data_IF_443011169580
#
_entry.id   IF_443011169580
#
_cell.length_a   1.000
_cell.length_b   1.000
_cell.length_c   1.000
_cell.angle_alpha   90.00
_cell.angle_beta   90.00
_cell.angle_gamma   90.00
#
_symmetry.space_group_name_H-M   'P 1'
#
loop_
_entity.id
_entity.type
_entity.pdbx_description
1 polymer ?
#
# COMPACT_ATOMS: atom_id res chain seq x y z
N UNK A 1 -17.30 89.22 -4.07
CA UNK A 1 -17.19 90.69 -4.46
C UNK A 1 -15.80 90.89 -4.39
N UNK A 2 -15.57 91.53 -5.62
CA UNK A 2 -14.02 92.11 -5.99
C UNK A 2 -13.93 93.40 -5.99
N UNK A 3 -13.26 93.17 -4.85
CA UNK A 3 -12.39 94.78 -4.37
C UNK A 3 -11.77 95.42 -4.72
N UNK A 4 -12.07 96.34 -5.52
CA UNK A 4 -11.35 97.78 -6.48
C UNK A 4 -10.65 98.78 -5.56
N UNK A 5 -9.62 99.18 -5.51
CA UNK A 5 -9.45 100.81 -5.29
C UNK A 5 -8.47 101.86 -6.43
N UNK A 6 -8.51 102.67 -5.93
CA UNK A 6 -7.83 103.76 -6.97
C UNK A 6 -6.60 103.34 -7.14
N UNK A 7 -5.94 103.80 -8.10
CA UNK A 7 -4.54 103.28 -8.34
C UNK A 7 -3.58 104.75 -8.57
N UNK A 8 -4.48 105.96 -8.24
CA UNK A 8 -3.85 107.60 -8.30
C UNK A 8 -3.21 107.94 -9.78
N UNK A 9 -3.44 106.80 -11.03
CA UNK A 9 -4.00 107.42 -12.10
C UNK A 9 -4.89 107.44 -13.61
N UNK A 10 -5.86 107.53 -12.66
CA UNK A 10 -6.88 107.66 -13.08
C UNK A 10 -7.84 106.06 -13.38
N UNK A 11 -7.21 105.44 -12.84
CA UNK A 11 -7.88 103.74 -12.91
C UNK A 11 -7.80 103.22 -11.62
N UNK A 12 -8.71 101.93 -11.16
CA UNK A 12 -8.83 101.51 -10.65
C UNK A 12 -7.87 100.10 -10.54
N UNK A 13 -7.26 99.16 -9.37
CA UNK A 13 -6.49 98.01 -9.42
C UNK A 13 -7.35 97.02 -8.28
N UNK A 14 -7.50 95.85 -9.01
CA UNK A 14 -8.06 94.69 -8.02
C UNK A 14 -7.26 94.83 -6.78
N UNK A 15 -7.35 94.54 -5.80
CA UNK A 15 -7.14 93.83 -4.72
C UNK A 15 -6.98 92.08 -4.88
N UNK A 16 -6.18 91.61 -5.25
CA UNK A 16 -6.28 90.05 -5.23
C UNK A 16 -5.98 89.73 -3.68
N UNK A 17 -6.91 89.56 -3.32
CA UNK A 17 -7.14 88.55 -2.15
C UNK A 17 -6.53 87.21 -2.03
N UNK A 18 -5.19 86.91 -1.37
CA UNK A 18 -4.04 86.35 -1.53
C UNK A 18 -4.49 84.92 -1.30
N UNK A 19 -5.65 84.51 -2.00
CA UNK A 19 -5.88 82.72 -1.61
C UNK A 19 -4.89 82.16 -1.53
N UNK A 20 -4.16 82.08 -0.46
CA UNK A 20 -3.01 80.95 -0.56
C UNK A 20 -3.08 79.19 -1.63
N UNK A 21 -1.91 79.38 -2.08
CA UNK A 21 -2.29 78.23 -3.28
C UNK A 21 -2.55 76.91 -2.24
N UNK A 22 -3.22 76.05 -2.61
CA UNK A 22 -3.22 74.62 -1.85
C UNK A 22 -1.96 74.09 -1.60
N UNK A 23 -2.06 73.59 -0.16
CA UNK A 23 -0.80 73.17 0.20
C UNK A 23 -0.33 71.84 -0.61
N UNK A 24 1.08 71.46 -0.87
CA UNK A 24 1.31 70.01 -1.78
C UNK A 24 0.50 69.38 -0.52
N UNK A 25 0.36 68.12 -1.09
CA UNK A 25 -0.20 66.66 -0.90
C UNK A 25 1.13 66.11 0.04
N UNK A 26 0.42 65.84 1.51
CA UNK A 26 1.48 65.34 2.68
C UNK A 26 2.53 64.08 2.02
N UNK A 27 3.39 64.11 2.20
CA UNK A 27 4.50 62.61 2.21
C UNK A 27 3.31 61.48 2.54
N UNK A 28 3.97 60.80 1.84
CA UNK A 28 3.16 59.11 1.72
C UNK A 28 3.63 58.82 3.13
N UNK A 29 3.23 58.38 3.59
CA UNK A 29 3.25 57.51 5.36
C UNK A 29 4.16 56.24 5.03
N UNK A 30 4.98 56.24 6.51
CA UNK A 30 6.22 55.38 6.24
C UNK A 30 5.54 53.57 6.06
N UNK A 31 6.26 53.31 4.88
CA UNK A 31 5.87 51.31 4.70
C UNK A 31 5.78 50.99 6.38
N UNK A 32 4.44 50.26 6.65
CA UNK A 32 4.59 49.53 7.54
C UNK A 32 5.87 48.43 7.81
N UNK A 33 6.03 47.81 9.37
CA UNK A 33 6.90 47.09 9.02
C UNK A 33 6.95 46.11 8.55
N UNK A 34 7.78 44.82 7.74
CA UNK A 34 7.72 43.72 7.48
C UNK A 34 6.94 43.14 8.32
N UNK A 35 5.87 41.89 7.91
CA UNK A 35 5.65 41.01 8.37
C UNK A 35 6.64 39.10 8.27
N UNK A 36 6.81 39.05 9.69
CA UNK A 36 7.47 37.58 10.01
C UNK A 36 6.43 36.91 9.39
N UNK A 37 7.58 35.41 9.07
CA UNK A 37 6.92 34.23 8.94
C UNK A 37 7.57 33.45 10.05
N UNK A 38 8.42 33.21 11.12
CA UNK A 38 9.16 32.55 11.89
C UNK A 38 8.26 32.57 12.91
N UNK A 39 8.21 31.44 13.78
CA UNK A 39 7.14 30.96 14.42
C UNK A 39 7.41 32.00 15.41
N UNK A 40 8.65 32.81 16.12
CA UNK A 40 9.30 33.55 17.06
C UNK A 40 8.50 34.62 17.07
N UNK A 41 8.68 35.01 16.10
CA UNK A 41 7.71 36.61 15.46
C UNK A 41 6.42 37.00 15.83
N UNK A 42 5.62 35.19 15.64
CA UNK A 42 4.10 35.52 15.44
C UNK A 42 3.95 36.21 17.07
N UNK A 43 2.96 37.32 16.99
CA UNK A 43 1.98 38.10 18.24
C UNK A 43 0.70 37.01 18.11
N UNK A 44 0.30 37.05 19.68
CA UNK A 44 -1.14 36.49 19.43
C UNK A 44 -0.67 34.91 19.32
N UNK A 45 0.13 34.48 19.38
CA UNK A 45 0.43 32.91 18.93
C UNK A 45 -0.05 32.24 20.33
N UNK A 46 -0.75 30.85 20.90
CA UNK A 46 -1.13 30.01 21.39
C UNK A 46 0.08 29.65 22.19
N UNK A 47 -0.21 29.95 23.63
CA UNK A 47 1.54 29.78 24.64
C UNK A 47 1.26 28.07 24.81
N UNK A 48 -0.15 27.58 24.09
CA UNK A 48 -0.29 25.75 24.85
C UNK A 48 -0.15 25.06 23.67
N UNK A 49 0.05 25.45 22.30
CA UNK A 49 0.71 24.55 21.24
C UNK A 49 1.37 25.16 20.62
N UNK A 50 2.87 25.44 21.37
CA UNK A 50 4.36 25.90 20.48
C UNK A 50 4.31 24.00 19.66
N UNK A 51 4.96 24.07 18.60
CA UNK A 51 5.32 23.25 17.37
C UNK A 51 6.43 22.38 18.98
N UNK A 52 6.48 21.28 18.92
CA UNK A 52 7.11 19.71 19.36
C UNK A 52 7.24 18.85 18.78
N UNK A 53 8.45 18.41 19.65
CA UNK A 53 8.34 16.69 18.71
C UNK A 53 7.43 15.97 18.92
N UNK A 54 6.25 15.00 18.59
CA UNK A 54 5.33 14.41 19.25
C UNK A 54 5.67 12.48 18.05
N UNK A 55 5.23 12.20 19.24
CA UNK A 55 5.10 10.71 18.50
C UNK A 55 4.01 10.01 18.69
N UNK A 56 3.15 9.04 18.01
CA UNK A 56 1.83 8.07 17.93
C UNK A 56 2.27 6.96 18.44
N UNK A 57 1.42 6.57 19.43
CA UNK A 57 1.20 5.43 19.74
C UNK A 57 -0.10 4.53 18.97
N UNK A 58 -0.23 3.08 18.91
CA UNK A 58 -0.78 2.46 18.86
C UNK A 58 -2.11 3.23 19.16
N UNK A 59 -1.98 3.53 20.59
CA UNK A 59 -3.61 3.78 21.74
C UNK A 59 -4.39 4.60 21.09
N UNK A 60 -3.42 5.73 20.08
CA UNK A 60 -4.00 6.95 19.97
C UNK A 60 -4.80 6.84 18.39
N UNK A 61 -5.06 5.48 17.72
CA UNK A 61 -5.94 5.38 16.82
C UNK A 61 -6.97 4.35 17.26
N UNK A 62 -7.88 5.29 17.21
CA UNK A 62 -9.45 4.61 17.75
C UNK A 62 -9.98 3.70 17.08
N UNK A 63 -9.97 3.37 15.85
CA UNK A 63 -10.41 2.39 15.12
C UNK A 63 -9.20 1.59 14.12
N UNK A 64 -8.25 0.93 15.25
CA UNK A 64 -7.23 -0.22 15.32
C UNK A 64 -8.19 -1.32 15.35
N UNK A 65 -7.94 -2.12 14.76
CA UNK A 65 -8.83 -3.30 14.80
C UNK A 65 -7.45 -4.43 16.55
N UNK A 66 -8.17 -5.26 17.17
CA UNK A 66 -7.45 -6.06 17.67
C UNK A 66 -5.77 -6.62 17.15
N UNK A 67 -4.81 -6.58 17.76
CA UNK A 67 -4.05 -7.29 17.50
C UNK A 67 -3.55 -8.53 18.22
N UNK A 68 -3.58 -9.77 17.58
CA UNK A 68 -3.76 -10.82 18.71
C UNK A 68 -3.00 -11.84 18.16
N UNK A 69 -2.63 -12.97 18.41
CA UNK A 69 -1.35 -14.60 18.55
C UNK A 69 -2.63 -15.01 17.68
N UNK A 70 -3.44 -15.13 17.87
CA UNK A 70 -4.64 -16.39 17.40
C UNK A 70 -5.43 -15.58 16.95
N UNK A 71 -5.63 -16.61 15.77
CA UNK A 71 -6.78 -16.35 14.74
C UNK A 71 -8.11 -16.05 15.16
N UNK A 72 -8.55 -14.31 15.11
CA UNK A 72 -9.63 -13.99 15.25
C UNK A 72 -9.79 -13.16 13.91
N UNK A 73 -11.51 -13.40 13.48
CA UNK A 73 -11.81 -12.86 13.00
C UNK A 73 -12.14 -11.34 12.89
N UNK A 74 -11.27 -10.78 12.17
CA UNK A 74 -11.73 -8.92 12.06
C UNK A 74 -10.05 -8.65 13.18
N UNK A 75 -9.61 -9.13 13.30
CA UNK A 75 -7.82 -9.09 14.29
C UNK A 75 -6.69 -8.61 12.92
N UNK A 76 -6.01 -7.99 13.68
CA UNK A 76 -4.59 -7.94 12.72
C UNK A 76 -3.69 -8.94 13.13
N UNK A 77 -3.38 -10.10 12.51
CA UNK A 77 -2.31 -11.19 12.95
C UNK A 77 -0.95 -10.57 13.66
N UNK A 78 -0.74 -10.98 14.53
CA UNK A 78 -0.01 -10.99 15.49
C UNK A 78 1.73 -12.13 15.07
N UNK A 79 2.66 -11.50 14.87
CA UNK A 79 3.61 -13.17 14.49
C UNK A 79 4.45 -13.19 15.71
N UNK A 80 4.55 -14.46 16.33
CA UNK A 80 5.32 -15.29 17.36
C UNK A 80 6.86 -14.34 17.26
N UNK A 81 7.41 -14.82 19.05
CA UNK A 81 8.59 -14.28 18.67
C UNK A 81 9.91 -15.32 17.90
N UNK A 82 9.35 -16.58 17.56
CA UNK A 82 9.97 -17.01 16.39
C UNK A 82 9.41 -17.17 14.89
N UNK A 83 9.16 -15.69 14.31
CA UNK A 83 8.60 -15.38 13.15
C UNK A 83 7.13 -16.25 12.79
N UNK A 84 6.60 -16.95 13.51
CA UNK A 84 5.57 -17.70 12.72
C UNK A 84 4.60 -16.96 12.91
N UNK A 85 3.34 -17.34 12.19
CA UNK A 85 1.93 -17.18 11.99
C UNK A 85 1.33 -18.45 12.43
N UNK A 86 0.31 -18.06 13.37
CA UNK A 86 -0.95 -19.40 13.19
C UNK A 86 -1.93 -19.07 11.72
N UNK A 87 -2.77 -20.16 11.22
CA UNK A 87 -3.55 -20.06 10.63
C UNK A 87 -4.69 -21.16 10.63
N UNK A 88 -5.71 -20.45 11.09
CA UNK A 88 -7.16 -21.71 10.80
C UNK A 88 -6.74 -22.83 9.80
N UNK A 89 -7.23 -23.82 9.59
CA UNK A 89 -7.76 -24.57 8.27
C UNK A 89 -8.32 -24.21 7.15
N UNK A 90 -8.07 -24.10 6.01
CA UNK A 90 -8.68 -23.71 4.79
C UNK A 90 -10.07 -23.73 4.86
N UNK A 91 -11.18 -22.93 4.58
CA UNK A 91 -12.05 -23.30 4.27
C UNK A 91 -12.27 -22.84 2.63
N UNK A 92 -11.44 -21.87 2.23
CA UNK A 92 -12.07 -21.89 0.69
C UNK A 92 -10.71 -21.95 -0.27
N UNK A 93 -10.52 -21.62 -1.46
CA UNK A 93 -9.57 -21.87 -2.39
C UNK A 93 -8.71 -20.84 -1.76
N UNK A 94 -9.15 -19.62 -1.52
CA UNK A 94 -7.99 -18.36 -1.24
C UNK A 94 -7.42 -18.73 0.52
N UNK A 95 -8.02 -19.49 0.92
CA UNK A 95 -7.16 -19.64 2.58
C UNK A 95 -5.97 -19.61 2.58
N UNK A 96 -5.21 -19.12 3.47
CA UNK A 96 -3.62 -19.46 3.47
C UNK A 96 -4.28 -20.96 4.72
N UNK A 97 -2.93 -21.89 3.95
CA UNK A 97 -2.86 -23.06 4.48
C UNK A 97 -1.90 -23.30 5.90
N UNK A 98 -2.12 -23.86 7.22
CA UNK A 98 -1.44 -23.97 8.20
C UNK A 98 -0.28 -25.44 7.80
N UNK A 99 0.69 -25.54 8.19
CA UNK A 99 1.83 -26.60 7.73
C UNK A 99 0.94 -27.93 7.47
N UNK A 100 0.64 -27.89 9.06
CA UNK A 100 -0.12 -29.46 9.36
C UNK A 100 -1.39 -29.97 7.57
N UNK A 101 -2.20 -29.10 7.78
CA UNK A 101 -2.83 -29.32 6.41
C UNK A 101 -2.37 -29.88 4.98
N UNK A 102 -0.57 -29.29 4.64
CA UNK A 102 -0.45 -29.87 3.25
C UNK A 102 0.60 -30.86 3.74
N UNK A 103 1.04 -31.19 5.30
CA UNK A 103 1.53 -32.68 5.24
C UNK A 103 0.55 -33.30 5.32
N UNK A 104 -0.50 -33.52 5.83
CA UNK A 104 -1.74 -34.05 5.87
C UNK A 104 -1.85 -34.31 4.40
N UNK A 105 -2.53 -33.35 3.70
CA UNK A 105 -2.65 -33.77 2.46
C UNK A 105 -1.86 -34.22 1.08
N UNK A 106 -0.52 -33.85 1.65
CA UNK A 106 0.68 -34.82 0.33
C UNK A 106 0.65 -35.74 1.11
N UNK A 107 0.94 -36.37 2.46
CA UNK A 107 0.56 -37.74 3.15
C UNK A 107 -0.41 -38.25 2.51
N UNK A 108 -1.70 -37.84 1.85
CA UNK A 108 -2.65 -38.78 1.21
C UNK A 108 -2.07 -39.34 -0.22
N UNK A 109 -1.60 -38.01 -1.11
CA UNK A 109 -1.41 -38.31 -2.28
C UNK A 109 0.25 -39.06 -2.40
N UNK A 110 0.41 -39.48 -1.43
CA UNK A 110 1.65 -40.15 -0.98
C UNK A 110 1.79 -41.46 -0.94
N UNK A 111 0.66 -42.29 -2.11
CA UNK A 111 0.10 -43.79 -2.11
C UNK A 111 1.42 -44.50 -2.10
N UNK A 112 1.91 -44.37 -1.36
CA UNK A 112 3.74 -45.70 -1.41
C UNK A 112 2.90 -47.10 -1.57
N UNK A 113 1.63 -47.06 -2.33
CA UNK A 113 1.12 -48.93 -2.60
C UNK A 113 0.57 -48.73 -4.33
N UNK A 114 0.70 -47.58 -4.62
CA UNK A 114 0.66 -47.15 -6.13
C UNK A 114 1.60 -48.12 -7.07
N UNK A 115 1.08 -48.89 -7.55
CA UNK A 115 2.00 -49.77 -8.92
C UNK A 115 1.59 -49.43 -10.16
N UNK A 116 3.18 -48.98 -10.66
CA UNK A 116 2.77 -48.74 -12.08
C UNK A 116 2.56 -50.17 -12.79
N UNK A 117 1.46 -50.27 -13.60
CA UNK A 117 0.62 -51.51 -14.15
C UNK A 117 1.00 -51.28 -15.58
N UNK A 118 1.83 -50.48 -15.95
CA UNK A 118 2.01 -49.68 -17.36
C UNK A 118 2.99 -51.08 -18.45
N UNK A 119 3.77 -51.52 -17.74
CA UNK A 119 3.97 -53.48 -17.85
C UNK A 119 3.58 -53.97 -17.70
N UNK A 120 3.55 -55.34 -18.05
CA UNK A 120 3.19 -56.52 -17.67
C UNK A 120 4.41 -56.70 -17.02
N UNK A 121 4.15 -57.39 -15.44
CA UNK A 121 5.07 -57.59 -14.32
C UNK A 121 6.06 -59.16 -14.88
N UNK A 122 7.11 -58.94 -14.66
CA UNK A 122 8.20 -60.22 -15.14
C UNK A 122 7.42 -61.50 -14.79
N UNK A 123 6.57 -62.21 -14.15
CA UNK A 123 5.54 -63.19 -14.08
C UNK A 123 4.77 -63.02 -15.37
N UNK A 124 4.06 -62.12 -15.86
CA UNK A 124 3.20 -61.87 -17.10
C UNK A 124 3.56 -62.22 -18.23
N UNK A 125 5.13 -61.36 -18.10
CA UNK A 125 6.19 -61.51 -19.41
C UNK A 125 6.23 -63.11 -19.59
N UNK A 126 6.93 -63.40 -18.59
CA UNK A 126 7.14 -64.83 -18.34
C UNK A 126 5.78 -66.08 -18.93
N UNK A 127 4.91 -65.80 -18.59
CA UNK A 127 3.64 -66.58 -18.86
C UNK A 127 3.29 -66.54 -20.38
N UNK A 128 3.75 -65.20 -20.67
CA UNK A 128 3.44 -65.14 -22.73
C UNK A 128 4.89 -65.37 -23.02
N UNK A 129 5.83 -65.90 -22.65
CA UNK A 129 6.65 -66.55 -23.59
C UNK A 129 6.97 -68.21 -23.22
N UNK A 130 7.20 -68.83 -24.11
CA UNK A 130 6.83 -69.93 -24.55
C UNK A 130 8.07 -70.87 -25.29
N UNK A 131 8.78 -71.42 -24.68
CA UNK A 131 9.90 -72.56 -25.47
C UNK A 131 9.66 -73.58 -25.73
N UNK A 132 9.55 -73.71 -27.33
CA UNK A 132 9.17 -74.99 -27.74
C UNK A 132 9.91 -75.54 -28.59
N UNK A 133 10.20 -77.08 -29.04
CA UNK A 133 10.90 -77.35 -29.80
C UNK A 133 10.59 -77.44 -31.74
N UNK A 134 9.31 -77.15 -31.88
CA UNK A 134 8.88 -76.56 -32.96
C UNK A 134 7.72 -75.75 -32.93
N UNK A 135 7.07 -74.95 -34.33
CA UNK A 135 6.35 -74.11 -34.10
C UNK A 135 5.05 -74.85 -33.95
N UNK A 136 4.04 -74.14 -32.89
CA UNK A 136 2.21 -74.84 -32.76
C UNK A 136 1.62 -74.51 -34.36
N UNK A 137 0.48 -75.89 -34.51
CA UNK A 137 -0.20 -75.58 -35.48
C UNK A 137 -1.23 -74.50 -35.46
N UNK A 138 -1.62 -73.74 -33.65
CA UNK A 138 -1.94 -73.02 -33.91
C UNK A 138 -1.68 -72.11 -32.32
N UNK A 139 -1.13 -70.95 -32.91
CA UNK A 139 -0.35 -70.20 -31.58
C UNK A 139 -1.72 -68.93 -31.06
N UNK A 140 -1.36 -69.16 -30.09
CA UNK A 140 -2.07 -68.16 -28.89
C UNK A 140 -1.94 -66.74 -29.43
N UNK A 141 -2.47 -66.00 -29.09
CA UNK A 141 -2.39 -64.62 -29.36
C UNK A 141 -1.70 -63.74 -28.22
N UNK A 142 -0.91 -62.96 -28.58
CA UNK A 142 -0.23 -62.41 -27.48
C UNK A 142 0.96 -63.16 -27.20
N UNK A 143 1.21 -64.29 -27.47
CA UNK A 143 2.41 -65.37 -26.93
C UNK A 143 3.27 -65.47 -27.90
N UNK A 144 4.38 -65.16 -27.33
CA UNK A 144 5.83 -65.76 -28.17
C UNK A 144 6.81 -66.57 -27.96
N UNK A 145 6.66 -67.76 -28.95
CA UNK A 145 7.40 -68.78 -28.94
C UNK A 145 8.60 -68.71 -29.55
N UNK A 146 9.14 -69.58 -28.70
CA UNK A 146 10.94 -69.46 -29.01
C UNK A 146 11.76 -70.79 -29.45
N UNK A 147 12.21 -70.85 -30.31
CA UNK A 147 12.41 -72.23 -30.90
C UNK A 147 14.12 -71.81 -30.36
N UNK A 148 15.02 -72.99 -30.03
CA UNK A 148 16.38 -73.03 -29.89
C UNK A 148 16.81 -73.53 -31.18
N UNK A 149 18.21 -73.25 -31.42
CA UNK A 149 18.36 -73.56 -32.87
C UNK A 149 19.58 -75.25 -32.50
#
# INVERSE_FOLDING_TARGET
MRMMVPNGKGGFEEITVLRGERGLPGEPGKPGPPGTTSWDGITNKPNKFTPDSHKHSMADISDLPPVEYNNIGGSIVRRFNNGVITVPDPVTGDSATPRRYVDEAVGKKSDSDHTHSEYASRDDLRALIRLVDSAPASPEDGVLYVIPE
#
